data_IF_925801286485
#
_entry.id   IF_925801286485
#
_cell.length_a   1.000
_cell.length_b   1.000
_cell.length_c   1.000
_cell.angle_alpha   90.00
_cell.angle_beta   90.00
_cell.angle_gamma   90.00
#
_symmetry.space_group_name_H-M   'P 1'
#
loop_
_entity.id
_entity.type
_entity.pdbx_description
1 polymer ?
#
# COMPACT_ATOMS: atom_id res chain seq x y z
N UNK A 1 -14.40 9.20 -10.34
CA UNK A 1 -15.52 8.38 -10.97
C UNK A 1 -15.05 6.87 -10.73
N UNK A 2 -15.58 5.46 -10.37
CA UNK A 2 -15.24 4.70 -9.95
C UNK A 2 -14.39 3.99 -11.69
N UNK A 3 -15.05 4.60 -12.34
CA UNK A 3 -14.30 3.57 -14.08
C UNK A 3 -12.94 4.82 -14.36
N UNK A 4 -12.86 5.67 -13.94
CA UNK A 4 -11.71 6.10 -14.16
C UNK A 4 -10.64 6.24 -13.45
N UNK A 5 -10.78 5.30 -11.95
CA UNK A 5 -10.03 4.92 -11.22
C UNK A 5 -9.19 3.77 -11.46
N UNK A 6 -10.37 3.02 -11.96
CA UNK A 6 -9.69 1.58 -12.72
C UNK A 6 -9.00 1.87 -13.57
N UNK A 7 -9.49 2.45 -14.82
CA UNK A 7 -8.29 2.43 -15.89
C UNK A 7 -6.99 3.07 -15.34
N UNK A 8 -6.72 4.17 -14.75
CA UNK A 8 -5.72 4.87 -13.77
C UNK A 8 -5.23 3.71 -13.64
N UNK A 9 -5.73 2.65 -12.14
CA UNK A 9 -5.28 1.44 -12.14
C UNK A 9 -4.51 0.72 -13.38
N UNK A 10 -5.05 0.09 -14.28
CA UNK A 10 -4.77 -0.65 -14.99
C UNK A 10 -3.53 0.10 -16.07
N UNK A 11 -3.58 1.27 -15.97
CA UNK A 11 -2.83 1.99 -16.69
C UNK A 11 -1.22 2.07 -16.04
N UNK A 12 -1.08 2.79 -14.64
CA UNK A 12 -0.59 2.91 -13.69
C UNK A 12 0.59 1.14 -13.61
N UNK A 13 -0.41 -0.08 -13.19
CA UNK A 13 -0.15 -1.32 -13.13
C UNK A 13 1.01 -2.01 -15.05
N UNK A 14 1.01 -1.08 -16.11
CA UNK A 14 1.39 -1.20 -17.19
C UNK A 14 2.96 -0.74 -17.05
N UNK A 15 3.00 0.36 -16.49
CA UNK A 15 3.90 1.51 -16.40
C UNK A 15 4.69 1.17 -14.57
N UNK A 16 4.08 0.43 -13.64
CA UNK A 16 4.34 -0.06 -12.36
C UNK A 16 4.66 -1.55 -12.37
N UNK A 17 5.40 -1.88 -11.20
CA UNK A 17 5.23 -3.67 -11.40
C UNK A 17 4.41 -3.79 -10.40
N UNK A 18 4.25 -5.21 -9.96
CA UNK A 18 3.60 -5.63 -9.19
C UNK A 18 3.30 -5.74 -7.98
N UNK A 19 4.46 -4.97 -7.71
CA UNK A 19 4.44 -4.16 -5.68
C UNK A 19 3.60 -3.16 -5.92
N UNK A 20 3.77 -2.15 -6.31
CA UNK A 20 2.84 -1.16 -6.55
C UNK A 20 1.35 -1.38 -6.41
N UNK A 21 1.01 -2.58 -7.25
CA UNK A 21 -0.57 -2.95 -7.21
C UNK A 21 -0.87 -3.45 -5.87
N UNK A 22 0.51 -4.23 -5.15
CA UNK A 22 -0.39 -4.70 -3.90
C UNK A 22 -0.30 -3.83 -2.77
N UNK A 23 0.74 -2.31 -3.24
CA UNK A 23 1.18 -1.39 -2.05
C UNK A 23 -0.37 -1.10 -1.95
N UNK A 24 -0.84 -0.52 -3.27
CA UNK A 24 -1.94 0.03 -3.17
C UNK A 24 -3.18 -0.70 -2.56
N UNK A 25 -3.51 -1.95 -2.80
CA UNK A 25 -4.42 -2.92 -2.09
C UNK A 25 -4.56 -2.79 -0.37
N UNK A 26 -2.84 -2.87 -0.17
CA UNK A 26 -2.67 -2.56 1.29
C UNK A 26 -2.95 -1.50 1.75
N UNK A 27 -2.84 -0.02 1.03
CA UNK A 27 -3.28 1.37 1.51
C UNK A 27 -4.99 1.29 2.09
N UNK A 28 -5.69 0.53 0.79
CA UNK A 28 -6.83 0.87 0.75
C UNK A 28 -7.62 -0.52 1.82
N UNK A 29 -7.01 -1.32 2.60
CA UNK A 29 -6.94 -2.66 3.46
C UNK A 29 -7.08 -1.60 4.85
N UNK A 30 -5.65 -0.57 4.80
CA UNK A 30 -5.92 0.18 5.53
C UNK A 30 -6.33 0.98 6.17
N UNK A 31 -6.69 1.81 5.14
CA UNK A 31 -8.16 2.72 5.22
C UNK A 31 -9.12 1.66 5.94
N UNK A 32 -9.84 0.90 5.46
CA UNK A 32 -10.95 0.23 5.51
C UNK A 32 -11.07 -0.61 7.02
N UNK A 33 -9.55 -0.81 7.78
CA UNK A 33 -9.50 -0.92 9.22
C UNK A 33 -9.41 0.37 10.11
N UNK A 34 -8.74 1.37 9.81
CA UNK A 34 -8.76 2.64 10.07
C UNK A 34 -10.35 3.14 10.33
N UNK A 35 -11.40 2.96 9.36
CA UNK A 35 -12.63 3.26 9.36
C UNK A 35 -13.44 2.49 10.39
N UNK A 36 -13.38 1.03 10.63
CA UNK A 36 -13.56 0.32 11.19
C UNK A 36 -12.98 0.18 12.98
N UNK A 37 -11.55 0.82 13.15
CA UNK A 37 -11.41 1.12 14.68
C UNK A 37 -11.29 2.32 14.95
N UNK A 38 -11.10 3.48 14.45
CA UNK A 38 -10.72 4.42 14.47
C UNK A 38 -11.66 5.55 14.13
N UNK A 39 -12.71 6.30 15.26
CA UNK A 39 -13.94 7.07 14.86
C UNK A 39 -13.39 8.08 14.76
N UNK A 40 -11.90 8.99 15.11
CA UNK A 40 -11.55 10.25 15.43
C UNK A 40 -11.19 10.61 13.55
N UNK A 41 -11.55 11.13 12.83
CA UNK A 41 -10.89 11.46 11.13
C UNK A 41 -10.04 11.99 11.75
N UNK A 42 -9.29 12.50 12.09
CA UNK A 42 -7.94 13.13 12.22
C UNK A 42 -7.19 11.86 12.71
N UNK A 43 -7.05 11.25 13.38
CA UNK A 43 -6.44 10.12 13.95
C UNK A 43 -6.44 9.19 12.41
N UNK A 44 -7.55 8.81 11.87
CA UNK A 44 -7.83 8.21 10.76
C UNK A 44 -6.47 8.62 9.44
N UNK A 45 -6.55 9.80 9.16
CA UNK A 45 -5.50 10.68 8.57
C UNK A 45 -4.66 10.66 8.73
N UNK A 46 -4.31 10.88 9.95
CA UNK A 46 -2.63 10.75 10.45
C UNK A 46 -2.10 9.25 9.97
N UNK A 47 -2.74 7.81 10.44
CA UNK A 47 -2.66 7.28 9.98
C UNK A 47 -2.15 6.39 8.50
N UNK A 48 -2.61 6.97 7.69
CA UNK A 48 -2.82 6.94 6.53
C UNK A 48 -1.56 8.00 5.64
N UNK A 49 -1.63 8.89 6.44
CA UNK A 49 0.07 9.77 6.24
C UNK A 49 1.42 9.13 6.55
N UNK A 50 1.04 9.01 7.91
CA UNK A 50 2.43 7.79 8.06
C UNK A 50 2.46 6.70 7.26
N UNK A 51 1.63 5.84 7.02
CA UNK A 51 1.53 5.14 5.96
C UNK A 51 2.56 4.88 4.36
N UNK A 52 2.04 6.15 4.16
CA UNK A 52 2.70 6.75 3.06
C UNK A 52 3.78 7.61 3.21
N UNK A 53 4.52 7.52 4.68
CA UNK A 53 5.87 8.68 4.54
C UNK A 53 7.11 7.79 4.10
N UNK A 54 7.73 8.41 3.01
CA UNK A 54 9.23 7.72 2.68
C UNK A 54 8.28 7.11 0.84
N UNK A 55 7.14 7.48 0.76
CA UNK A 55 7.00 7.28 -0.97
C UNK A 55 7.22 7.93 -1.70
N UNK A 56 8.02 8.14 -2.66
CA UNK A 56 8.18 8.50 -3.63
C UNK A 56 8.03 8.26 -5.45
N UNK A 57 8.27 8.98 -6.32
CA UNK A 57 8.28 8.51 -7.97
C UNK A 57 9.06 9.27 -8.09
N UNK A 58 10.70 8.34 -8.21
CA UNK A 58 11.74 8.77 -8.72
C UNK A 58 11.99 8.26 -10.39
N UNK A 59 11.38 8.13 -10.89
CA UNK A 59 11.44 7.16 -12.12
C UNK A 59 11.13 6.14 -11.98
N UNK A 60 11.22 5.03 -10.74
CA UNK A 60 10.80 4.36 -10.07
C UNK A 60 10.28 4.54 -9.12
N UNK A 61 9.36 3.78 -8.43
CA UNK A 61 8.68 3.72 -7.23
C UNK A 61 9.75 3.21 -6.01
N UNK A 62 9.66 4.52 -5.03
CA UNK A 62 10.20 4.06 -3.68
C UNK A 62 9.13 3.98 -2.91
N UNK A 63 9.54 3.01 -2.27
CA UNK A 63 8.18 2.41 -0.89
C UNK A 63 8.33 2.88 0.22
N UNK A 64 7.51 3.42 1.19
CA UNK A 64 7.61 3.51 2.43
C UNK A 64 8.31 2.22 3.79
N UNK A 65 9.68 2.93 4.37
CA UNK A 65 9.72 1.63 4.74
C UNK A 65 8.87 0.96 5.83
N UNK A 66 7.92 1.05 6.14
CA UNK A 66 6.55 0.29 6.85
C UNK A 66 6.31 -0.69 5.39
N UNK A 67 5.98 -0.46 4.44
CA UNK A 67 5.96 -1.26 3.37
C UNK A 67 6.47 -2.10 3.23
N UNK A 68 7.76 -1.96 3.56
CA UNK A 68 8.79 -2.76 2.62
C UNK A 68 8.93 -3.96 3.87
N UNK A 69 9.35 -3.73 5.53
CA UNK A 69 8.80 -4.06 6.64
C UNK A 69 7.62 -5.40 6.53
N UNK A 70 6.20 -5.28 6.06
CA UNK A 70 5.10 -5.64 5.59
C UNK A 70 5.17 -6.79 4.94
N UNK A 71 5.86 -6.21 3.59
CA UNK A 71 6.36 -7.48 2.94
C UNK A 71 7.28 -8.65 3.09
N UNK A 72 8.22 -8.26 4.03
CA UNK A 72 9.24 -9.02 4.18
C UNK A 72 8.50 -10.11 5.19
N UNK A 73 7.63 -10.09 6.14
CA UNK A 73 7.02 -9.98 6.64
C UNK A 73 5.74 -11.30 6.50
N UNK A 74 5.30 -10.57 5.19
CA UNK A 74 4.31 -11.46 4.26
C UNK A 74 5.32 -12.54 3.53
N UNK A 75 6.48 -12.20 2.95
CA UNK A 75 7.15 -13.28 2.41
C UNK A 75 8.30 -14.71 3.54
N UNK A 76 8.48 -14.13 4.63
CA UNK A 76 8.60 -14.88 5.66
C UNK A 76 7.41 -16.07 5.94
N UNK A 77 6.41 -15.23 6.49
CA UNK A 77 4.81 -16.24 6.49
C UNK A 77 4.55 -16.86 5.60
N UNK A 78 5.05 -16.68 4.07
CA UNK A 78 4.45 -17.48 2.83
C UNK A 78 5.14 -18.18 2.36
N UNK A 79 6.74 -17.78 2.66
CA UNK A 79 7.92 -19.28 2.39
C UNK A 79 8.16 -19.66 3.47
N UNK A 80 7.65 -20.41 4.23
CA UNK A 80 7.66 -21.76 5.24
C UNK A 80 9.47 -22.23 5.15
N UNK A 81 9.83 -22.12 5.95
CA UNK A 81 11.41 -22.40 5.99
C UNK A 81 11.67 -23.15 4.74
N UNK A 82 11.95 -23.08 3.66
CA UNK A 82 12.30 -24.10 2.82
C UNK A 82 14.12 -24.36 3.60
N UNK A 83 14.16 -25.40 3.51
CA UNK A 83 16.06 -25.79 3.75
C UNK A 83 16.94 -25.06 3.19
#
# INVERSE_FOLDING_TARGET
APALSGFMKEDLERILDSEFAAFVDWLADLREQAKANEPDAEKRRALLREALDGFRLLGKVQYPKVWAEHRAKQQAAASPATP
#
